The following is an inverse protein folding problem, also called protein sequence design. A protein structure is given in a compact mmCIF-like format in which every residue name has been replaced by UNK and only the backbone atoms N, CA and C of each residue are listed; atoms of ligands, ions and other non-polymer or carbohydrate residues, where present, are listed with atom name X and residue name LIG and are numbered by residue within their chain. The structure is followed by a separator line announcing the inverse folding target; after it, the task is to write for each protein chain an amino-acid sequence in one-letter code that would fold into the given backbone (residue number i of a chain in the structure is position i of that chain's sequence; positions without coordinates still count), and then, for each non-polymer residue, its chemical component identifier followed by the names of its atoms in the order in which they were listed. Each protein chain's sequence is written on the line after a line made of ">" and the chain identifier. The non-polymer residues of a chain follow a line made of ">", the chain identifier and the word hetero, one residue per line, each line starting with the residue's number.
data_IF_311414561289
#
_entry.id   IF_311414561289
#
_cell.length_a   1.000
_cell.length_b   1.000
_cell.length_c   1.000
_cell.angle_alpha   90.00
_cell.angle_beta   90.00
_cell.angle_gamma   90.00
#
_symmetry.space_group_name_H-M   'P 1'
#
loop_
_entity.id
_entity.type
_entity.pdbx_description
1 polymer ?
#
# COMPACT_ATOMS: atom_id res chain seq x y z
N UNK A 1 2.61 4.01 18.17
CA UNK A 1 1.52 5.34 17.78
C UNK A 1 0.44 4.90 16.78
N UNK A 2 -0.80 5.62 16.90
CA UNK A 2 -2.10 5.35 16.01
C UNK A 2 -1.59 6.41 14.87
N UNK A 3 -1.60 5.89 13.43
CA UNK A 3 -1.24 6.25 12.51
C UNK A 3 -2.29 7.49 11.88
N UNK A 4 -1.65 8.62 11.38
CA UNK A 4 -3.23 9.53 11.20
C UNK A 4 -2.72 10.06 9.75
N UNK A 5 -3.65 11.06 9.10
CA UNK A 5 -3.82 11.91 7.92
C UNK A 5 -4.38 13.01 8.13
N UNK A 6 -3.57 14.50 8.03
CA UNK A 6 -4.02 15.53 8.25
C UNK A 6 -4.29 16.13 6.82
N UNK A 7 -5.18 16.81 6.97
CA UNK A 7 -5.31 17.74 5.32
C UNK A 7 -4.76 18.83 5.78
N UNK A 8 -3.60 19.17 5.40
CA UNK A 8 -2.96 20.67 5.33
C UNK A 8 -3.72 21.41 4.16
N UNK A 9 -4.25 22.11 4.17
CA UNK A 9 -4.58 23.62 3.23
C UNK A 9 -3.23 23.95 2.45
N UNK A 10 -3.38 23.84 1.22
CA UNK A 10 -2.70 24.65 0.31
C UNK A 10 -1.04 24.72 0.59
N UNK A 11 -0.20 24.18 0.03
CA UNK A 11 1.24 24.53 -0.09
C UNK A 11 1.67 24.04 -1.16
N UNK A 12 0.98 23.11 -2.10
CA UNK A 12 1.26 22.75 -3.65
C UNK A 12 -0.02 21.64 -4.05
N UNK A 13 -0.19 22.35 -5.37
CA UNK A 13 -1.96 21.86 -5.79
C UNK A 13 -1.99 20.91 -5.97
N UNK A 14 -2.64 19.47 -5.30
CA UNK A 14 -2.84 18.74 -5.92
C UNK A 14 -4.52 18.61 -5.33
N UNK A 15 -5.02 17.81 -6.50
CA UNK A 15 -7.01 17.20 -5.41
C UNK A 15 -7.18 15.71 -5.88
N UNK A 16 -7.50 15.22 -5.52
CA UNK A 16 -8.03 14.38 -5.71
C UNK A 16 -9.37 13.89 -6.59
N UNK A 17 -9.26 12.66 -7.53
CA UNK A 17 -8.22 11.50 -7.43
C UNK A 17 -6.84 11.90 -8.47
N UNK A 18 -6.26 11.13 -8.04
CA UNK A 18 -5.00 11.27 -9.13
C UNK A 18 -5.33 10.03 -10.59
N UNK A 19 -5.97 9.17 -10.34
CA UNK A 19 -6.34 7.95 -11.38
C UNK A 19 -7.94 8.25 -10.92
N UNK A 20 -8.80 8.64 -11.86
CA UNK A 20 -10.24 8.62 -11.54
C UNK A 20 -10.52 6.82 -11.83
N UNK A 21 -10.22 6.11 -12.82
CA UNK A 21 -10.06 4.55 -12.64
C UNK A 21 -9.20 4.02 -13.53
N UNK A 22 -9.19 2.98 -13.04
CA UNK A 22 -7.86 1.71 -13.67
C UNK A 22 -6.69 2.08 -12.60
N UNK A 23 -7.04 2.60 -11.48
CA UNK A 23 -6.44 2.88 -10.32
C UNK A 23 -6.48 2.52 -9.11
N UNK A 24 -6.31 0.89 -9.16
CA UNK A 24 -5.87 -0.12 -8.32
C UNK A 24 -4.07 -0.29 -7.89
N UNK A 25 -3.96 -0.91 -6.79
CA UNK A 25 -2.77 -1.10 -6.61
C UNK A 25 -1.65 0.13 -7.02
N UNK A 26 -2.13 0.93 -6.38
CA UNK A 26 -1.39 2.15 -6.97
C UNK A 26 0.17 2.15 -5.79
N UNK A 27 1.10 2.93 -6.73
CA UNK A 27 2.64 2.52 -6.45
C UNK A 27 3.46 3.92 -6.81
N UNK A 28 4.00 5.25 -5.76
CA UNK A 28 4.12 5.95 -6.40
C UNK A 28 5.70 6.29 -5.61
N UNK A 29 6.90 6.66 -6.63
CA UNK A 29 7.86 6.83 -6.25
C UNK A 29 8.41 8.14 -6.72
N UNK A 30 9.18 8.64 -6.04
CA UNK A 30 9.87 10.09 -6.62
C UNK A 30 11.56 9.52 -7.08
N UNK A 31 11.89 9.90 -8.13
CA UNK A 31 13.04 9.46 -8.50
C UNK A 31 14.00 10.69 -10.00
N UNK A 32 14.80 11.06 -9.79
CA UNK A 32 15.93 11.59 -11.25
C UNK A 32 14.69 13.03 -11.61
N UNK A 33 13.94 13.80 -10.21
CA UNK A 33 13.14 14.80 -10.62
C UNK A 33 12.03 14.38 -11.16
N UNK A 34 11.33 13.06 -11.24
CA UNK A 34 10.06 12.49 -11.90
C UNK A 34 9.71 11.63 -10.27
N UNK A 35 8.11 11.83 -10.27
CA UNK A 35 7.12 11.25 -9.81
C UNK A 35 6.97 10.45 -10.68
N UNK A 36 6.91 8.88 -10.28
CA UNK A 36 6.61 7.22 -10.76
C UNK A 36 4.98 6.88 -10.82
N UNK A 37 4.24 6.97 -11.26
CA UNK A 37 2.94 6.23 -10.10
C UNK A 37 2.52 4.75 -11.82
N UNK A 38 2.95 3.88 -10.90
CA UNK A 38 2.18 2.45 -10.95
C UNK A 38 0.60 2.16 -11.09
N UNK A 39 0.12 1.70 -11.70
CA UNK A 39 -1.73 1.27 -11.27
C UNK A 39 -2.22 0.19 -12.04
N UNK A 40 -2.29 -0.41 -11.39
CA UNK A 40 -2.86 -1.85 -12.14
C UNK A 40 -4.42 -1.78 -13.09
N UNK A 41 -4.67 -1.54 -14.18
CA UNK A 41 -6.41 -2.00 -14.82
C UNK A 41 -6.66 -3.76 -14.57
N UNK A 42 -7.40 -3.62 -15.28
CA UNK A 42 -8.33 -5.22 -15.25
C UNK A 42 -7.27 -6.06 -16.09
N UNK A 43 -6.45 -5.45 -16.98
CA UNK A 43 -5.42 -6.43 -17.29
C UNK A 43 -3.99 -6.26 -17.77
N UNK A 44 -3.59 -4.59 -17.05
CA UNK A 44 -2.47 -3.78 -17.80
C UNK A 44 -1.74 -3.08 -16.21
N UNK A 45 -0.26 -3.62 -16.09
CA UNK A 45 0.37 -2.56 -14.88
C UNK A 45 0.85 -1.37 -16.06
N UNK A 46 0.27 -0.26 -15.72
CA UNK A 46 0.48 1.04 -16.26
C UNK A 46 1.36 1.90 -15.36
N UNK A 47 2.41 2.51 -15.76
CA UNK A 47 3.59 3.26 -15.63
C UNK A 47 2.65 4.68 -16.19
N UNK A 48 2.96 5.55 -15.63
CA UNK A 48 3.17 7.02 -15.69
C UNK A 48 4.29 8.07 -14.99
N UNK A 49 4.77 9.00 -15.53
CA UNK A 49 5.75 10.18 -15.08
C UNK A 49 5.31 11.98 -15.08
N UNK A 50 5.76 12.44 -13.61
CA UNK A 50 5.40 13.65 -14.09
C UNK A 50 6.26 14.49 -13.30
N UNK A 51 6.89 15.92 -13.10
CA UNK A 51 7.10 16.45 -12.25
C UNK A 51 6.55 16.98 -11.39
N UNK A 52 5.59 16.78 -10.98
CA UNK A 52 4.60 16.93 -10.11
C UNK A 52 3.59 16.23 -9.81
N UNK A 53 2.42 16.33 -8.79
CA UNK A 53 1.48 14.91 -8.17
C UNK A 53 0.44 14.90 -8.92
N UNK A 54 0.15 16.65 -9.22
CA UNK A 54 -1.46 16.74 -10.29
C UNK A 54 -0.43 16.63 -11.60
N UNK A 55 0.04 16.70 -12.04
CA UNK A 55 1.20 16.63 -13.62
C UNK A 55 0.63 14.88 -13.82
N UNK A 56 0.62 14.06 -13.00
CA UNK A 56 0.33 12.21 -13.12
C UNK A 56 -0.99 12.29 -13.70
N UNK A 57 -1.89 13.11 -13.69
CA UNK A 57 -3.40 13.13 -13.79
C UNK A 57 -3.55 12.83 -15.41
N UNK A 58 -2.78 14.30 -16.09
CA UNK A 58 -2.68 14.41 -17.52
C UNK A 58 -1.27 13.74 -18.10
N UNK A 59 -0.34 12.72 -17.32
CA UNK A 59 0.67 12.38 -17.93
C UNK A 59 0.31 11.34 -18.68
N UNK A 60 1.52 10.59 -19.89
CA UNK A 60 0.94 9.77 -21.09
C UNK A 60 1.15 8.45 -20.20
N UNK A 61 -0.21 7.83 -20.52
CA UNK A 61 0.11 6.05 -19.26
C UNK A 61 1.09 5.70 -20.53
N UNK A 62 1.67 4.32 -20.48
CA UNK A 62 2.57 3.45 -20.65
C UNK A 62 2.37 2.26 -19.95
N UNK A 63 1.89 1.11 -20.63
CA UNK A 63 1.56 -0.01 -20.11
C UNK A 63 2.84 -0.82 -20.20
N UNK A 64 3.31 -1.31 -18.93
CA UNK A 64 4.22 -2.01 -18.39
C UNK A 64 4.05 -3.80 -18.78
N UNK A 65 3.94 -3.79 -20.28
CA UNK A 65 3.49 -5.42 -21.13
C UNK A 65 4.01 -5.65 -22.20
N UNK A 66 4.75 -4.61 -22.94
CA UNK A 66 5.21 -4.51 -24.15
C UNK A 66 6.36 -5.10 -24.06
N UNK A 67 6.34 -6.21 -25.00
CA UNK A 67 7.64 -7.06 -25.40
C UNK A 67 8.73 -6.19 -25.85
N UNK A 68 9.24 -4.81 -26.13
CA UNK A 68 9.69 -3.94 -26.78
C UNK A 68 10.28 -3.04 -25.24
N UNK A 69 9.26 -2.76 -24.21
CA UNK A 69 9.59 -2.44 -22.68
C UNK A 69 10.62 -3.77 -22.09
N UNK A 70 11.97 -3.41 -21.50
CA UNK A 70 12.80 -4.55 -20.94
C UNK A 70 12.02 -5.11 -19.71
N UNK A 71 11.46 -5.34 -19.45
CA UNK A 71 11.06 -5.73 -18.71
C UNK A 71 11.02 -7.25 -18.35
N UNK A 72 12.15 -8.01 -18.27
CA UNK A 72 12.38 -9.30 -17.91
C UNK A 72 12.42 -10.09 -17.18
N UNK A 73 11.35 -11.06 -17.36
CA UNK A 73 11.40 -12.16 -16.05
C UNK A 73 12.02 -12.43 -15.18
N UNK A 74 12.33 -12.56 -13.90
CA UNK A 74 13.72 -12.82 -13.76
C UNK A 74 13.46 -14.04 -12.74
N UNK A 75 12.62 -14.18 -11.97
CA UNK A 75 12.58 -15.30 -10.93
C UNK A 75 10.97 -15.43 -10.40
N UNK A 76 10.90 -16.87 -9.89
CA UNK A 76 9.91 -16.70 -8.79
C UNK A 76 10.34 -17.01 -7.36
N UNK A 77 10.17 -16.21 -6.55
CA UNK A 77 10.60 -15.98 -5.28
C UNK A 77 10.93 -17.26 -4.06
N UNK A 78 9.30 -17.63 -4.34
CA UNK A 78 9.05 -18.56 -3.46
C UNK A 78 7.64 -19.70 -4.17
N UNK A 79 7.76 -20.84 -4.02
CA UNK A 79 6.90 -21.89 -4.42
C UNK A 79 5.33 -22.17 -3.67
N UNK A 80 5.22 -21.48 -2.82
CA UNK A 80 4.22 -21.68 -2.00
C UNK A 80 3.54 -20.09 -2.18
N UNK A 81 2.39 -20.28 -1.98
CA UNK A 81 1.02 -19.21 -2.78
C UNK A 81 1.60 -18.01 -1.63
N UNK A 82 1.88 -17.08 -2.48
CA UNK A 82 2.14 -15.62 -2.03
C UNK A 82 1.67 -14.49 -2.79
N UNK A 83 1.40 -13.06 -1.87
CA UNK A 83 1.15 -12.09 -2.96
C UNK A 83 1.67 -10.60 -2.21
N UNK A 84 1.40 -9.63 -2.69
CA UNK A 84 1.94 -7.99 -2.07
C UNK A 84 2.92 -8.16 -1.35
N UNK A 85 4.23 -7.91 -1.54
CA UNK A 85 5.58 -8.16 -1.61
C UNK A 85 5.85 -6.65 -1.38
N UNK A 86 6.65 -6.29 -0.24
CA UNK A 86 7.31 -4.78 -0.12
C UNK A 86 8.43 -5.36 0.52
N UNK A 87 9.57 -4.51 0.26
CA UNK A 87 11.17 -4.56 0.45
C UNK A 87 10.94 -3.82 2.21
N UNK A 88 11.32 -4.35 3.38
CA UNK A 88 11.32 -3.87 4.63
C UNK A 88 13.23 -3.90 4.64
N UNK A 89 13.78 -2.95 5.44
CA UNK A 89 15.19 -2.52 5.40
C UNK A 89 15.80 -2.53 6.48
N UNK A 90 16.40 -2.95 7.09
CA UNK A 90 17.30 -2.98 8.90
C UNK A 90 18.28 -2.12 8.53
N UNK A 91 18.70 -1.28 8.91
CA UNK A 91 20.01 -0.47 9.16
C UNK A 91 21.64 -1.50 9.37
N UNK A 92 21.12 -2.34 10.68
CA UNK A 92 22.05 -3.07 10.89
C UNK A 92 21.90 -5.19 10.33
N UNK A 93 20.98 -5.36 9.72
CA UNK A 93 20.32 -6.28 8.98
C UNK A 93 20.14 -6.63 7.89
N UNK A 94 20.06 -5.45 6.97
CA UNK A 94 19.60 -5.83 5.71
C UNK A 94 18.55 -6.09 5.15
N UNK A 95 18.15 -5.98 3.81
CA UNK A 95 17.28 -6.62 3.52
C UNK A 95 16.39 -7.39 3.22
N UNK A 96 14.96 -7.69 4.15
CA UNK A 96 14.10 -8.40 4.10
C UNK A 96 12.71 -7.83 2.98
N UNK A 97 12.12 -9.43 2.20
CA UNK A 97 11.01 -9.27 1.65
C UNK A 97 9.68 -9.66 2.75
N UNK A 98 8.85 -8.45 2.86
CA UNK A 98 7.73 -9.04 3.92
C UNK A 98 6.40 -9.40 2.66
N UNK A 99 5.52 -10.43 2.87
CA UNK A 99 4.75 -10.50 1.81
C UNK A 99 3.51 -11.01 2.92
N UNK A 100 2.28 -11.47 2.15
CA UNK A 100 1.14 -11.81 2.27
C UNK A 100 1.52 -13.66 1.79
N UNK A 101 1.40 -14.25 2.46
CA UNK A 101 1.54 -16.22 2.34
C UNK A 101 0.57 -16.72 3.00
N UNK A 102 0.55 -17.91 2.67
CA UNK A 102 0.08 -19.03 3.21
C UNK A 102 1.49 -20.18 3.61
N UNK A 103 2.04 -20.14 5.08
CA UNK A 103 3.36 -21.08 5.30
C UNK A 103 2.47 -22.14 6.32
N UNK A 104 2.50 -23.36 5.78
CA UNK A 104 2.25 -24.15 6.42
C UNK A 104 0.86 -24.20 7.33
N UNK A 105 -0.18 -23.11 7.22
CA UNK A 105 -1.81 -23.42 7.83
C UNK A 105 -2.29 -22.79 6.81
N UNK A 106 -3.56 -22.38 7.54
CA UNK A 106 -4.79 -22.76 6.62
C UNK A 106 -4.94 -20.65 6.86
N UNK A 107 -4.18 -19.99 7.38
CA UNK A 107 -4.62 -18.71 7.46
C UNK A 107 -3.60 -17.71 6.72
N UNK A 108 -4.19 -16.57 5.86
CA UNK A 108 -3.48 -15.90 5.08
C UNK A 108 -2.65 -15.18 6.15
N UNK A 109 -1.12 -15.08 5.65
CA UNK A 109 -0.77 -14.60 6.99
C UNK A 109 0.62 -13.60 6.57
N UNK A 110 1.22 -12.61 7.51
CA UNK A 110 2.43 -11.62 6.76
C UNK A 110 3.68 -12.79 6.96
N UNK A 111 4.18 -12.84 6.14
CA UNK A 111 5.48 -13.46 6.23
C UNK A 111 6.73 -12.72 6.28
N UNK A 112 7.81 -13.22 6.45
CA UNK A 112 9.30 -12.27 6.25
C UNK A 112 10.10 -13.73 5.87
N UNK A 113 10.82 -12.78 4.82
CA UNK A 113 12.26 -13.46 4.73
C UNK A 113 13.26 -12.97 4.29
N UNK A 114 14.68 -13.03 4.65
CA UNK A 114 16.12 -12.23 4.09
C UNK A 114 16.19 -11.96 2.67
N UNK A 115 16.32 -10.97 2.16
CA UNK A 115 16.30 -10.55 0.34
C UNK A 115 17.73 -10.99 0.22
N UNK A 116 18.05 -12.31 -0.42
CA UNK A 116 19.46 -12.62 -0.56
C UNK A 116 20.39 -12.18 -1.86
N UNK A 117 19.36 -11.59 -2.82
CA UNK A 117 19.48 -10.58 -3.83
C UNK A 117 18.32 -9.98 -4.16
N UNK A 118 18.03 -9.01 -5.14
CA UNK A 118 16.79 -8.38 -5.66
C UNK A 118 15.44 -9.78 -6.83
N UNK A 119 16.36 -10.88 -6.96
CA UNK A 119 15.68 -12.14 -6.94
C UNK A 119 15.63 -13.11 -6.79
N UNK A 120 16.05 -13.21 -5.03
CA UNK A 120 15.78 -14.37 -4.16
C UNK A 120 16.02 -14.13 -3.17
N UNK A 121 14.88 -14.46 -1.87
CA UNK A 121 14.72 -14.80 -0.46
C UNK A 121 15.10 -16.12 0.19
N UNK A 122 15.77 -15.94 1.39
CA UNK A 122 16.08 -17.06 2.34
C UNK A 122 14.43 -17.64 3.07
N UNK A 123 14.94 -18.11 3.97
CA UNK A 123 13.96 -19.25 5.03
C UNK A 123 12.85 -18.34 5.33
N UNK A 124 11.87 -18.49 5.06
CA UNK A 124 10.43 -17.88 5.39
C UNK A 124 9.85 -18.36 6.73
N UNK A 125 9.59 -16.59 7.45
CA UNK A 125 8.91 -17.31 8.50
C UNK A 125 7.85 -16.36 8.81
N UNK A 126 6.81 -16.75 9.53
CA UNK A 126 5.52 -15.93 10.34
C UNK A 126 5.28 -15.02 11.02
N UNK A 127 5.00 -14.01 10.84
CA UNK A 127 5.34 -12.68 11.52
C UNK A 127 3.83 -12.01 12.10
N UNK A 128 2.65 -11.89 11.20
CA UNK A 128 1.77 -11.73 11.83
C UNK A 128 0.66 -12.93 11.35
N UNK A 129 -0.55 -13.54 12.09
CA UNK A 129 -1.55 -13.70 11.67
C UNK A 129 -2.75 -13.22 12.02
N UNK A 130 -3.78 -13.06 11.50
CA UNK A 130 -5.30 -12.98 12.14
C UNK A 130 -5.42 -13.16 13.28
N UNK A 131 -5.94 -12.18 14.01
CA UNK A 131 -6.27 -12.88 15.42
C UNK A 131 -6.82 -12.29 16.34
N UNK A 132 -7.39 -10.86 16.24
CA UNK A 132 -8.10 -9.77 16.56
C UNK A 132 -9.20 -10.11 15.72
N UNK A 133 -10.38 -10.17 16.32
CA UNK A 133 -11.87 -10.05 16.12
C UNK A 133 -12.20 -9.15 15.07
N UNK A 134 -11.19 -7.49 15.00
CA UNK A 134 -11.56 -7.13 13.39
C UNK A 134 -10.46 -7.64 12.37
N UNK A 135 -9.75 -8.29 12.59
CA UNK A 135 -8.64 -9.24 11.14
C UNK A 135 -9.64 -10.29 10.47
N UNK A 136 -10.72 -11.12 11.35
CA UNK A 136 -11.73 -11.89 10.89
C UNK A 136 -12.63 -11.52 10.54
N UNK A 137 -13.19 -10.88 10.42
CA UNK A 137 -14.46 -10.34 9.51
C UNK A 137 -14.55 -10.35 8.05
N UNK A 138 -15.64 -11.61 8.28
CA UNK A 138 -16.17 -12.56 6.74
C UNK A 138 -14.73 -13.14 5.92
N UNK A 139 -13.37 -12.81 6.80
CA UNK A 139 -12.12 -13.98 5.73
C UNK A 139 -11.35 -13.33 6.57
N UNK A 140 -10.56 -14.25 6.95
CA UNK A 140 -8.85 -14.64 8.48
C UNK A 140 -7.93 -13.85 7.00
N UNK A 141 -7.99 -13.02 6.88
CA UNK A 141 -6.57 -12.05 5.43
C UNK A 141 -5.30 -10.84 6.79
N UNK A 142 -4.90 -11.19 6.50
CA UNK A 142 -3.18 -10.23 6.31
C UNK A 142 -2.90 -10.11 5.40
N UNK A 143 -2.31 -8.71 4.78
CA UNK A 143 -1.51 -8.46 3.50
C UNK A 143 -1.15 -7.36 3.66
N UNK A 144 0.39 -7.13 3.62
CA UNK A 144 1.10 -6.02 3.74
C UNK A 144 0.54 -5.16 3.13
N UNK A 145 1.15 -3.71 2.95
CA UNK A 145 0.65 -3.00 2.37
C UNK A 145 1.79 -2.17 2.04
N UNK A 146 2.68 -1.48 3.48
CA UNK A 146 3.53 -0.56 3.11
C UNK A 146 4.47 -0.29 4.43
N UNK A 147 5.35 -0.17 4.14
CA UNK A 147 6.60 0.21 5.31
C UNK A 147 6.69 1.62 5.26
N UNK A 148 6.95 2.16 6.28
CA UNK A 148 7.34 3.78 6.97
C UNK A 148 8.13 3.34 8.07
N UNK A 149 9.12 4.50 7.59
CA UNK A 149 10.37 4.79 8.30
C UNK A 149 10.25 6.14 8.74
N UNK A 150 9.82 6.08 10.19
CA UNK A 150 9.96 7.87 11.13
C UNK A 150 10.92 7.84 12.62
N UNK A 151 11.73 8.31 12.23
CA UNK A 151 12.32 8.38 13.43
C UNK A 151 13.53 7.37 13.31
N UNK A 152 13.67 6.94 14.45
CA UNK A 152 14.06 5.51 15.14
C UNK A 152 13.14 4.51 14.60
N UNK A 153 11.83 4.63 14.08
CA UNK A 153 10.62 3.46 14.31
C UNK A 153 10.75 3.02 13.03
N UNK A 154 10.37 2.12 12.29
CA UNK A 154 9.86 1.18 11.30
C UNK A 154 8.44 1.40 11.78
N UNK A 155 7.45 1.37 10.66
CA UNK A 155 5.78 1.01 11.11
C UNK A 155 5.44 0.21 9.59
N UNK A 156 5.37 -1.00 10.05
CA UNK A 156 4.78 -2.15 8.63
C UNK A 156 3.23 -1.93 8.89
N UNK A 157 2.23 -1.53 7.97
CA UNK A 157 1.20 -1.56 7.58
C UNK A 157 0.71 -2.64 6.59
N UNK A 158 -0.69 -3.28 7.38
CA UNK A 158 -1.13 -4.81 6.66
C UNK A 158 -2.91 -4.40 6.71
N UNK A 159 -3.00 -4.71 5.56
CA UNK A 159 -4.75 -4.59 5.82
C UNK A 159 -5.02 -6.25 6.24
N UNK A 160 -6.34 -6.17 6.15
CA UNK A 160 -7.09 -7.30 7.10
C UNK A 160 -8.39 -7.79 6.83
N UNK A 161 -8.86 -8.73 7.28
CA UNK A 161 -10.40 -8.80 6.50
C UNK A 161 -11.02 -9.08 5.47
N UNK A 162 -11.94 -9.52 5.06
CA UNK A 162 -12.51 -9.99 3.65
C UNK A 162 -12.70 -8.23 2.74
N UNK A 163 -11.79 -8.25 1.47
CA UNK A 163 -12.09 -7.50 0.32
C UNK A 163 -13.45 -7.43 0.43
N UNK A 164 -14.69 -8.19 0.17
CA UNK A 164 -16.38 -8.06 -0.26
C UNK A 164 -16.76 -8.40 0.80
N UNK A 165 -17.81 -7.58 1.41
CA UNK A 165 -18.61 -6.54 0.55
C UNK A 165 -17.51 -5.29 0.89
N UNK A 166 -16.95 -5.20 2.22
CA UNK A 166 -16.19 -3.33 2.66
C UNK A 166 -15.40 -4.11 3.71
N UNK A 167 -15.45 -4.93 4.11
CA UNK A 167 -15.00 -4.58 5.66
C UNK A 167 -13.25 -4.98 6.39
N UNK A 168 -12.64 -4.72 5.11
CA UNK A 168 -11.46 -4.87 5.00
C UNK A 168 -11.27 -3.37 5.82
N UNK A 169 -9.48 -3.73 6.34
CA UNK A 169 -9.32 -2.44 7.46
C UNK A 169 -8.12 -2.63 7.84
N UNK A 170 -7.08 -1.65 7.75
CA UNK A 170 -6.12 -1.05 8.05
C UNK A 170 -5.40 -1.21 9.16
N UNK A 171 -4.17 -1.86 9.82
CA UNK A 171 -3.69 -2.22 10.95
C UNK A 171 -2.13 -2.07 10.79
N UNK A 172 -1.46 -1.83 12.01
CA UNK A 172 0.02 -1.61 12.06
C UNK A 172 0.65 -2.40 13.29
N UNK A 173 1.57 -3.39 12.52
CA UNK A 173 2.74 -3.52 13.37
C UNK A 173 3.67 -2.55 13.56
N UNK A 174 4.20 -2.58 14.81
CA UNK A 174 5.35 -2.22 15.02
C UNK A 174 6.04 -3.36 15.98
N UNK A 175 6.99 -2.51 16.38
CA UNK A 175 8.14 -3.80 17.29
C UNK A 175 6.87 -4.23 18.86
N UNK A 176 6.20 -3.42 18.72
CA UNK A 176 4.16 -4.02 19.42
C UNK A 176 3.37 -4.04 18.70
N UNK A 177 2.23 -5.28 18.56
CA UNK A 177 1.13 -5.12 17.48
C UNK A 177 0.41 -3.92 18.30
N UNK A 178 -0.27 -2.89 17.30
CA UNK A 178 -1.00 -2.46 17.79
C UNK A 178 -2.36 -2.31 16.31
N UNK A 179 -3.59 -2.21 16.89
CA UNK A 179 -4.76 -2.19 16.10
C UNK A 179 -4.99 -1.59 14.83
N UNK A 180 -6.19 -1.28 14.59
CA UNK A 180 -6.85 -0.73 12.89
C UNK A 180 -6.35 0.90 13.42
N UNK A 181 -6.14 1.40 12.23
CA UNK A 181 -5.78 2.83 12.24
C UNK A 181 -5.70 3.10 10.60
N UNK A 182 -6.91 2.70 10.05
CA UNK A 182 -7.64 3.39 8.62
C UNK A 182 -8.67 2.60 8.62
N UNK A 183 -10.46 2.83 8.84
CA UNK A 183 -11.82 2.68 8.49
C UNK A 183 -12.17 3.57 7.46
N UNK A 184 -12.91 2.81 6.47
CA UNK A 184 -14.52 3.38 5.66
C UNK A 184 -14.90 4.51 6.32
N UNK A 185 -14.65 5.72 5.69
CA UNK A 185 -15.43 7.00 5.87
C UNK A 185 -16.53 7.53 5.11
N UNK A 186 -16.89 8.63 5.02
CA UNK A 186 -17.35 9.30 3.99
C UNK A 186 -17.67 9.22 2.59
N UNK A 187 -18.04 7.94 1.69
CA UNK A 187 -18.13 7.40 0.71
C UNK A 187 -16.80 7.06 -0.01
N UNK A 188 -15.38 7.36 0.67
CA UNK A 188 -14.69 6.62 0.40
C UNK A 188 -14.44 5.33 0.61
N UNK A 189 -14.95 4.37 0.41
CA UNK A 189 -15.47 2.58 0.73
C UNK A 189 -13.83 1.44 -0.01
N UNK A 190 -13.60 0.63 0.95
CA UNK A 190 -12.70 0.13 0.42
C UNK A 190 -10.97 0.36 0.46
N UNK A 191 -10.38 2.00 1.67
CA UNK A 191 -9.59 2.42 1.29
C UNK A 191 -8.62 1.72 1.35
N UNK A 192 -7.56 1.55 0.39
CA UNK A 192 -6.31 0.56 0.73
C UNK A 192 -6.80 -1.11 0.77
N UNK A 193 -7.81 -0.97 0.56
CA UNK A 193 -8.34 -2.89 0.17
C UNK A 193 -7.02 -3.55 -0.99
N UNK A 194 -7.10 -5.07 -0.76
CA UNK A 194 -5.74 -5.41 -1.27
C UNK A 194 -4.24 -5.08 -1.21
N UNK A 195 -4.09 -4.67 -0.05
CA UNK A 195 -2.99 -4.36 0.16
C UNK A 195 -2.27 -3.28 -0.49
N UNK A 196 -2.64 -2.74 -0.98
CA UNK A 196 -2.33 -1.29 -2.26
C UNK A 196 -1.99 -0.26 -1.06
N UNK A 197 -2.31 0.32 -0.53
CA UNK A 197 -1.58 1.22 0.60
C UNK A 197 -0.37 1.48 0.32
N UNK A 198 0.36 2.49 0.04
CA UNK A 198 2.01 2.91 0.38
C UNK A 198 2.37 4.34 0.26
N UNK A 199 3.51 4.65 1.23
CA UNK A 199 4.10 5.69 1.59
C UNK A 199 5.07 5.96 0.58
N UNK A 200 5.25 7.00 0.36
CA UNK A 200 6.22 7.97 -0.18
C UNK A 200 7.00 9.39 -0.07
N UNK A 201 7.86 10.23 -0.01
CA UNK A 201 8.23 10.83 0.38
C UNK A 201 8.60 12.22 -0.44
N UNK A 202 8.04 13.30 -0.31
CA UNK A 202 8.28 14.43 -1.04
C UNK A 202 9.62 15.09 -1.31
N UNK A 203 9.73 15.74 -3.29
CA UNK A 203 11.15 15.59 -3.26
C UNK A 203 12.21 16.64 -1.99
N UNK A 204 11.73 17.16 -1.20
CA UNK A 204 12.68 18.01 -0.20
C UNK A 204 12.80 17.45 0.42
N UNK A 205 12.18 15.78 1.09
CA UNK A 205 12.51 15.12 1.83
C UNK A 205 11.06 15.44 3.46
N UNK A 206 10.35 17.00 3.40
CA UNK A 206 9.76 17.38 4.59
C UNK A 206 8.28 16.88 4.65
N UNK A 207 8.20 16.08 3.65
CA UNK A 207 6.65 15.61 3.78
C UNK A 207 6.91 14.09 3.44
N UNK A 208 5.59 13.01 4.29
CA UNK A 208 5.45 12.14 3.93
C UNK A 208 3.83 11.88 3.47
N UNK A 209 3.63 11.40 2.40
CA UNK A 209 2.48 11.54 1.53
C UNK A 209 1.98 9.55 1.71
N UNK A 210 0.65 9.20 1.88
CA UNK A 210 0.23 7.89 1.51
C UNK A 210 -0.45 8.41 -0.12
N UNK A 211 -0.47 7.19 -0.73
CA UNK A 211 -1.23 6.98 -2.05
C UNK A 211 -2.07 5.51 -1.43
N UNK A 212 -3.17 5.42 -1.95
CA UNK A 212 -4.36 4.00 -2.09
C UNK A 212 -5.26 4.15 -2.88
N UNK A 213 -5.76 3.42 -3.15
CA UNK A 213 -6.95 3.19 -4.09
C UNK A 213 -8.31 2.93 -3.21
N UNK A 214 -9.55 3.38 -3.53
CA UNK A 214 -10.80 3.12 -2.84
C UNK A 214 -12.21 2.88 -3.97
N UNK A 215 -12.95 2.52 -3.59
CA UNK A 215 -14.09 2.35 -4.51
C UNK A 215 -15.37 3.33 -3.88
N UNK A 216 -16.17 3.21 -4.79
CA UNK A 216 -17.70 4.65 -5.17
C UNK A 216 -18.69 3.55 -4.98
N UNK A 217 -18.65 2.44 -5.08
CA UNK A 217 -19.39 1.32 -4.86
C UNK A 217 -19.72 0.60 -3.08
N UNK A 218 -20.53 1.50 -2.30
CA UNK A 218 -20.68 0.49 -1.23
C UNK A 218 -20.61 -1.16 -1.25
N UNK A 219 -20.58 -2.01 -2.07
CA UNK A 219 -20.75 -3.27 -1.92
C UNK A 219 -19.45 -3.86 -2.26
N UNK A 220 -18.18 -2.81 -2.85
CA UNK A 220 -17.10 -3.18 -3.17
C UNK A 220 -17.14 -3.81 -4.38
N UNK A 221 -16.03 -3.23 -5.32
CA UNK A 221 -15.76 -3.76 -6.78
C UNK A 221 -13.98 -4.08 -6.95
N UNK A 222 -14.29 -5.08 -7.36
CA UNK A 222 -12.52 -5.24 -7.93
C UNK A 222 -12.28 -5.36 -9.91
N UNK A 223 -12.87 -4.15 -9.84
CA UNK A 223 -12.77 -3.91 -11.46
C UNK A 223 -12.38 -2.57 -11.51
N UNK A 224 -12.27 -1.99 -12.90
CA UNK A 224 -11.89 -0.58 -13.62
C UNK A 224 -12.50 0.72 -12.84
N UNK A 225 -13.79 -0.07 -11.84
CA UNK A 225 -14.29 1.68 -11.30
C UNK A 225 -12.87 2.33 -9.91
N UNK A 226 -12.06 1.39 -9.29
CA UNK A 226 -11.10 2.07 -8.67
C UNK A 226 -10.69 3.57 -8.81
N UNK A 227 -9.96 3.75 -8.19
CA UNK A 227 -9.66 5.41 -8.35
C UNK A 227 -8.33 5.48 -6.96
N UNK A 228 -7.12 5.80 -7.83
CA UNK A 228 -6.22 6.26 -7.10
C UNK A 228 -6.26 7.42 -6.39
N UNK A 229 -6.12 7.44 -5.10
CA UNK A 229 -5.72 9.06 -4.11
C UNK A 229 -4.86 8.86 -3.81
N UNK A 230 -4.01 10.27 -3.07
CA UNK A 230 -2.92 10.59 -2.09
C UNK A 230 -3.32 11.99 -1.12
N UNK A 231 -2.53 11.47 -0.11
CA UNK A 231 -3.27 12.44 1.12
C UNK A 231 -1.92 12.63 2.34
N UNK A 232 -1.55 13.73 2.20
CA UNK A 232 -0.38 13.90 3.29
C UNK A 232 -0.75 12.91 4.57
N UNK A 233 0.63 12.55 5.19
CA UNK A 233 0.78 11.95 6.79
C UNK A 233 1.49 12.79 7.93
N UNK A 234 1.06 12.56 8.88
CA UNK A 234 1.66 12.87 10.35
C UNK A 234 2.08 11.77 11.83
N UNK A 235 3.04 12.15 12.58
CA UNK A 235 2.78 11.44 13.96
C UNK A 235 2.15 12.23 14.83
N UNK A 236 0.92 13.28 14.63
CA UNK A 236 0.93 13.57 15.47
C UNK A 236 -0.42 14.23 16.22
N UNK A 237 -1.08 13.17 16.62
CA UNK A 237 -2.17 13.07 17.31
C UNK A 237 -2.64 11.66 17.90
N UNK A 238 -2.83 11.88 19.29
CA UNK A 238 -2.95 10.53 19.89
C UNK A 238 -4.69 9.75 20.15
N UNK A 239 -5.68 10.53 20.27
CA UNK A 239 -7.03 9.86 19.87
C UNK A 239 -7.78 10.49 18.80
N UNK A 240 -8.83 9.96 18.64
CA UNK A 240 -9.92 10.55 17.81
C UNK A 240 -9.95 11.32 16.55
N UNK A 241 -9.44 11.05 15.76
CA UNK A 241 -9.46 11.02 14.05
C UNK A 241 -9.27 10.04 13.33
N UNK A 242 -9.99 10.42 12.52
CA UNK A 242 -10.35 10.40 11.19
C UNK A 242 -11.29 11.68 10.70
N UNK A 243 -10.73 12.50 10.12
CA UNK A 243 -11.92 13.47 9.99
C UNK A 243 -11.38 13.79 8.37
N UNK A 244 -12.33 13.34 7.41
CA UNK A 244 -12.61 13.69 6.15
C UNK A 244 -13.10 15.08 6.25
N UNK A 245 -12.42 16.22 4.99
CA UNK A 245 -13.22 16.85 4.42
C UNK A 245 -14.70 16.30 3.66
N UNK A 246 -15.81 17.23 3.93
CA UNK A 246 -17.27 17.34 3.33
C UNK A 246 -17.40 17.65 2.02
#
# INVERSE_FOLDING_TARGET
>A
MILRTKVISKGDTFTNPIRATDGSEPYIVYAGGYYYLVTISSTDVELSRATTLEGLKSSTKRVARNPQDEITYHNQLTTNWSIDGTVLRFNDWGSYLVFSCFNGGSLQSLCIAPLESPTSIGSTSIISTPASAWEDHDGSVNEVTATLYYGDEIYLTFSASSSWPNYYSLGILTWERRGSVLSIADRNYGPGNNGSHRFFTSPNGSQIWTVFHADANPAGACDSTRYTMDAQFYATCYTDCFYWPR
#
